data_IF_252468736744
#
_entry.id   IF_252468736744
#
_cell.length_a   1.000
_cell.length_b   1.000
_cell.length_c   1.000
_cell.angle_alpha   90.00
_cell.angle_beta   90.00
_cell.angle_gamma   90.00
#
_symmetry.space_group_name_H-M   'P 1'
#
loop_
_entity.id
_entity.type
_entity.pdbx_description
1 polymer ?
#
# COMPACT_ATOMS: atom_id res chain seq x y z
N UNK A 1 9.00 7.39 17.48
CA UNK A 1 8.45 6.16 17.00
C UNK A 1 6.86 6.21 17.36
N UNK A 2 6.64 5.99 16.21
CA UNK A 2 5.19 6.23 15.98
C UNK A 2 4.68 4.50 16.22
N UNK A 3 4.23 3.94 17.03
CA UNK A 3 3.40 2.53 16.86
C UNK A 3 2.47 3.06 16.55
N UNK A 4 1.71 1.72 15.60
CA UNK A 4 0.33 1.33 14.86
C UNK A 4 -0.32 0.07 15.15
N UNK A 5 -1.59 0.34 14.96
CA UNK A 5 -2.38 -0.43 14.76
C UNK A 5 -2.73 -0.57 13.16
N UNK A 6 -2.45 -1.99 12.84
CA UNK A 6 -3.11 -2.12 11.84
C UNK A 6 -4.61 -2.88 11.50
N UNK A 7 -5.08 -1.85 10.94
CA UNK A 7 -6.54 -2.26 10.93
C UNK A 7 -6.79 -2.90 9.21
N UNK A 8 -7.24 -3.98 8.55
CA UNK A 8 -7.58 -4.15 7.63
C UNK A 8 -9.60 -4.09 7.55
N UNK A 9 -10.09 -3.66 6.65
CA UNK A 9 -11.20 -3.14 6.27
C UNK A 9 -11.76 -3.51 5.20
N UNK A 10 -13.32 -4.25 4.71
CA UNK A 10 -13.10 -4.82 3.56
C UNK A 10 -14.73 -4.51 3.80
N UNK A 11 -14.89 -3.43 2.39
CA UNK A 11 -16.20 -3.25 1.71
C UNK A 11 -16.60 -4.08 0.83
N UNK A 12 -18.00 -4.64 0.98
CA UNK A 12 -18.47 -5.17 -0.70
C UNK A 12 -19.10 -4.19 -0.89
N UNK A 13 -18.40 -3.58 -2.24
CA UNK A 13 -19.41 -2.88 -2.95
C UNK A 13 -19.11 -3.05 -4.18
N UNK A 14 -20.19 -3.81 -5.27
CA UNK A 14 -20.19 -4.65 -6.36
C UNK A 14 -19.94 -3.18 -7.05
N UNK A 15 -20.34 -2.05 -6.90
CA UNK A 15 -20.69 -0.86 -8.21
C UNK A 15 -19.62 0.28 -8.00
N UNK A 16 -18.76 0.01 -6.99
CA UNK A 16 -17.30 0.70 -7.19
C UNK A 16 -16.05 0.59 -8.35
N UNK A 17 -15.58 1.69 -8.84
CA UNK A 17 -14.88 1.25 -10.05
C UNK A 17 -13.37 1.25 -9.59
N UNK A 18 -13.33 1.80 -8.19
CA UNK A 18 -12.06 1.67 -7.55
C UNK A 18 -11.66 0.56 -7.22
N UNK A 19 -12.57 -0.63 -6.87
CA UNK A 19 -12.61 -1.93 -6.20
C UNK A 19 -11.99 -2.98 -7.46
N UNK A 20 -10.91 -3.73 -6.68
CA UNK A 20 -10.54 -4.34 -7.25
C UNK A 20 -11.85 -5.47 -8.26
N UNK A 21 -11.54 -5.99 -9.21
CA UNK A 21 -12.36 -7.08 -9.92
C UNK A 21 -11.82 -8.28 -9.62
N UNK A 22 -12.36 -9.31 -9.13
CA UNK A 22 -12.03 -10.96 -9.10
C UNK A 22 -11.49 -11.39 -10.06
N UNK A 23 -10.52 -11.87 -10.12
CA UNK A 23 -10.02 -12.62 -11.00
C UNK A 23 -10.34 -14.19 -11.16
N UNK A 24 -11.37 -14.28 -10.71
CA UNK A 24 -11.98 -15.56 -10.89
C UNK A 24 -12.87 -15.86 -12.00
N UNK A 25 -12.88 -16.56 -12.66
CA UNK A 25 -13.81 -16.96 -14.04
C UNK A 25 -15.00 -17.04 -13.63
N UNK A 26 -16.07 -16.13 -13.73
CA UNK A 26 -17.37 -16.19 -14.19
C UNK A 26 -17.79 -15.55 -13.00
N UNK A 27 -16.70 -14.55 -12.04
CA UNK A 27 -16.86 -13.96 -10.91
C UNK A 27 -16.47 -12.30 -11.01
N UNK A 28 -18.06 -11.90 -11.04
CA UNK A 28 -18.03 -10.24 -11.54
C UNK A 28 -17.77 -9.63 -10.02
N UNK A 29 -17.62 -10.05 -8.99
CA UNK A 29 -17.50 -9.58 -7.82
C UNK A 29 -16.15 -8.62 -7.36
N UNK A 30 -16.36 -7.23 -7.11
CA UNK A 30 -15.58 -6.55 -6.62
C UNK A 30 -15.16 -6.32 -5.13
N UNK A 31 -14.12 -6.08 -4.57
CA UNK A 31 -13.65 -5.93 -3.32
C UNK A 31 -12.63 -5.32 -3.11
N UNK A 32 -13.40 -4.08 -1.84
CA UNK A 32 -12.46 -3.22 -0.99
C UNK A 32 -11.79 -3.12 -0.13
N UNK A 33 -10.74 -3.41 0.40
CA UNK A 33 -10.26 -3.13 0.87
C UNK A 33 -9.17 -2.58 1.12
N UNK A 34 -8.71 -1.99 2.40
CA UNK A 34 -7.39 -1.19 2.68
C UNK A 34 -7.03 -1.59 4.24
N UNK A 35 -5.48 -1.64 3.96
CA UNK A 35 -4.97 -1.79 5.55
C UNK A 35 -4.71 -0.27 5.83
N UNK A 36 -5.22 -0.08 7.06
CA UNK A 36 -4.97 1.06 7.34
C UNK A 36 -4.30 1.02 8.83
N UNK A 37 -3.67 2.68 9.35
CA UNK A 37 -3.20 2.97 10.83
C UNK A 37 -4.39 3.18 11.25
N UNK A 38 -4.60 3.52 12.18
CA UNK A 38 -5.43 3.88 13.16
C UNK A 38 -4.72 3.63 14.34
N UNK A 39 -4.24 5.21 14.52
CA UNK A 39 -4.39 5.45 15.76
C UNK A 39 -3.91 7.63 16.46
N UNK A 40 -5.09 7.88 16.69
CA UNK A 40 -5.04 9.23 17.12
C UNK A 40 -4.49 10.08 17.97
N UNK A 41 -3.24 9.12 18.58
CA UNK A 41 -2.21 10.37 19.09
C UNK A 41 -1.06 10.59 19.06
N UNK A 42 -0.69 9.67 17.37
CA UNK A 42 0.65 9.77 17.16
C UNK A 42 0.38 10.65 15.29
N UNK A 43 1.70 11.40 15.37
CA UNK A 43 1.71 12.36 14.34
C UNK A 43 1.53 11.97 13.04
N UNK A 44 2.46 10.56 13.35
CA UNK A 44 2.82 10.32 11.74
C UNK A 44 2.34 8.62 11.75
N UNK A 45 1.43 8.19 11.10
CA UNK A 45 1.09 6.36 10.76
C UNK A 45 2.14 6.01 10.12
N UNK A 46 2.45 4.87 10.05
CA UNK A 46 2.87 3.76 8.96
C UNK A 46 3.20 2.36 8.74
N UNK A 47 2.49 2.11 7.41
CA UNK A 47 2.35 0.74 7.13
C UNK A 47 3.68 -0.14 7.14
N UNK A 48 4.62 -1.27 7.27
CA UNK A 48 5.52 -1.95 7.14
C UNK A 48 5.14 -3.30 6.33
N UNK A 49 5.52 -3.01 5.38
CA UNK A 49 5.05 -4.68 4.77
C UNK A 49 6.65 -5.40 4.41
N UNK A 50 7.06 -6.62 4.83
CA UNK A 50 8.32 -7.44 4.50
C UNK A 50 7.39 -8.43 3.26
N UNK A 51 8.19 -8.40 2.05
CA UNK A 51 8.13 -9.00 1.29
C UNK A 51 9.66 -9.96 1.07
N UNK A 52 9.37 -10.91 1.89
CA UNK A 52 10.83 -11.93 1.79
C UNK A 52 10.79 -12.56 0.80
N UNK A 53 10.75 -12.24 -0.85
CA UNK A 53 10.43 -12.67 -2.04
C UNK A 53 11.53 -12.99 -2.15
N UNK A 54 12.31 -14.16 -2.81
CA UNK A 54 13.47 -14.66 -3.52
C UNK A 54 13.67 -15.01 -4.65
N UNK A 55 13.95 -14.47 -5.50
CA UNK A 55 14.10 -14.78 -7.03
C UNK A 55 15.36 -14.56 -7.76
N UNK A 56 16.16 -15.30 -8.36
CA UNK A 56 16.92 -15.38 -9.49
C UNK A 56 16.84 -14.50 -10.65
N UNK A 57 15.86 -13.38 -10.87
CA UNK A 57 15.14 -12.06 -11.21
C UNK A 57 14.59 -11.47 -10.90
N UNK A 58 15.05 -10.29 -11.34
CA UNK A 58 14.00 -8.83 -10.85
C UNK A 58 12.80 -9.37 -10.76
N UNK A 59 12.27 -9.14 -10.15
CA UNK A 59 10.30 -9.09 -10.19
C UNK A 59 9.51 -7.30 -9.84
N UNK A 60 8.38 -7.29 -9.97
CA UNK A 60 7.65 -6.17 -9.30
C UNK A 60 7.41 -5.92 -8.75
N UNK A 61 6.89 -4.91 -7.96
CA UNK A 61 6.16 -4.74 -6.70
C UNK A 61 5.31 -3.61 -6.99
N UNK A 62 3.35 -4.03 -6.77
CA UNK A 62 2.82 -3.26 -7.53
C UNK A 62 2.17 -2.50 -6.43
N UNK A 63 1.60 -1.63 -5.65
CA UNK A 63 0.95 -1.11 -4.50
C UNK A 63 -0.20 -0.34 -5.04
N UNK A 64 -1.33 -0.47 -4.87
CA UNK A 64 -2.61 0.08 -5.02
C UNK A 64 -3.20 0.68 -4.32
N UNK A 65 -3.27 1.64 -4.01
CA UNK A 65 -3.69 3.58 -3.46
C UNK A 65 -5.29 3.85 -4.02
N UNK A 66 -5.84 3.57 -2.85
CA UNK A 66 -7.27 4.26 -3.08
C UNK A 66 -7.57 5.30 -1.78
N UNK A 67 -7.79 6.81 -1.87
CA UNK A 67 -8.36 7.70 -1.18
C UNK A 67 -9.71 7.14 -1.01
N UNK A 68 -10.47 6.52 -0.63
CA UNK A 68 -12.12 5.96 -0.29
C UNK A 68 -13.01 6.85 0.07
N UNK A 69 -12.41 7.79 1.01
CA UNK A 69 -13.26 8.80 1.43
C UNK A 69 -12.88 10.35 1.10
N UNK A 70 -12.20 10.63 -0.08
CA UNK A 70 -11.35 11.81 -0.39
C UNK A 70 -11.03 12.53 0.14
N UNK A 71 -10.37 11.74 1.69
CA UNK A 71 -9.88 12.74 2.49
C UNK A 71 -8.69 13.79 2.44
N UNK A 72 -8.07 13.66 0.96
CA UNK A 72 -6.70 13.89 0.93
C UNK A 72 -5.61 13.80 1.23
N UNK A 73 -5.85 12.14 1.23
CA UNK A 73 -4.39 11.29 1.54
C UNK A 73 -2.86 11.41 1.08
N UNK A 74 -2.35 11.71 1.71
CA UNK A 74 -0.89 11.89 1.00
C UNK A 74 0.24 10.89 1.63
N UNK A 75 0.82 10.11 0.67
CA UNK A 75 1.64 9.15 1.72
C UNK A 75 3.03 8.77 0.91
N UNK A 76 3.53 8.50 1.54
CA UNK A 76 5.74 8.46 1.05
C UNK A 76 6.13 6.88 1.50
N UNK A 77 6.48 6.94 0.32
CA UNK A 77 6.93 5.32 0.12
C UNK A 77 8.42 5.35 0.24
N UNK A 78 8.82 4.43 0.91
CA UNK A 78 10.16 3.93 1.28
C UNK A 78 10.70 2.69 1.09
N UNK A 79 11.79 2.47 0.39
CA UNK A 79 12.51 0.32 0.20
C UNK A 79 13.40 0.46 1.36
N UNK A 80 13.70 -0.64 1.71
CA UNK A 80 14.90 -0.87 2.55
C UNK A 80 15.20 -2.39 1.69
N UNK A 81 16.10 -2.44 1.95
CA UNK A 81 16.78 -3.61 2.06
C UNK A 81 16.40 -4.81 3.61
N UNK A 82 15.99 -6.18 3.30
CA UNK A 82 14.89 -6.47 4.21
C UNK A 82 16.00 -6.88 5.68
N UNK A 83 17.13 -7.42 4.54
CA UNK A 83 18.58 -8.26 5.37
C UNK A 83 19.07 -7.19 6.28
N UNK A 84 19.71 -6.31 5.32
CA UNK A 84 20.84 -4.69 6.41
C UNK A 84 19.75 -3.52 6.33
N UNK A 85 18.68 -3.58 6.28
CA UNK A 85 17.79 -1.93 6.52
C UNK A 85 18.67 -1.42 5.70
N UNK A 86 19.51 -1.61 4.84
CA UNK A 86 19.44 0.03 3.77
C UNK A 86 18.60 0.47 2.47
N UNK A 87 18.83 1.95 2.59
CA UNK A 87 17.70 2.34 1.35
C UNK A 87 18.09 2.03 0.00
N UNK A 88 16.83 1.80 -0.42
CA UNK A 88 17.17 0.66 -2.09
C UNK A 88 16.59 1.95 -2.91
N UNK A 89 15.67 2.97 -2.36
CA UNK A 89 15.47 3.71 -3.44
C UNK A 89 14.74 5.50 -2.90
N UNK A 90 15.30 6.67 -3.36
CA UNK A 90 14.45 7.53 -2.86
C UNK A 90 13.22 7.44 -2.39
N UNK A 91 12.75 8.59 -1.80
CA UNK A 91 11.32 8.26 -1.25
C UNK A 91 10.35 8.99 -2.00
N UNK A 92 9.22 8.29 -2.23
CA UNK A 92 8.05 8.06 -2.97
C UNK A 92 7.03 8.83 -2.94
N UNK A 93 6.68 9.93 -3.64
CA UNK A 93 5.72 10.35 -2.88
C UNK A 93 4.15 10.53 -3.74
N UNK A 94 3.74 9.76 -3.05
CA UNK A 94 1.65 9.31 -3.44
C UNK A 94 1.25 10.50 -3.32
N UNK A 95 0.29 10.73 -3.94
CA UNK A 95 -1.09 12.14 -3.81
C UNK A 95 -1.85 11.87 -5.15
N UNK A 96 -3.07 12.50 -4.86
CA UNK A 96 -4.12 12.02 -6.12
C UNK A 96 -4.93 10.75 -5.89
N UNK A 97 -4.50 10.39 -5.11
CA UNK A 97 -5.10 8.64 -5.30
C UNK A 97 -6.75 8.53 -4.84
N UNK A 98 -7.31 9.68 -5.32
CA UNK A 98 -9.12 9.19 -5.14
C UNK A 98 -9.74 7.99 -6.23
N UNK A 99 -9.46 8.47 -7.10
CA UNK A 99 -9.81 7.50 -8.00
C UNK A 99 -8.86 6.09 -8.75
N UNK A 100 -7.79 6.06 -7.15
CA UNK A 100 -6.93 4.86 -7.00
C UNK A 100 -5.92 5.17 -8.23
N UNK A 101 -4.93 4.34 -7.69
CA UNK A 101 -3.20 4.99 -8.12
C UNK A 101 -2.60 3.35 -8.19
N UNK A 102 -1.56 3.10 -8.86
CA UNK A 102 -0.79 1.96 -8.96
C UNK A 102 -0.02 2.78 -8.82
N UNK A 103 1.09 2.40 -7.68
CA UNK A 103 2.94 2.56 -8.08
C UNK A 103 3.92 1.42 -7.91
N UNK A 104 4.39 1.18 -8.76
CA UNK A 104 5.42 -0.06 -9.02
C UNK A 104 6.49 0.39 -9.13
N UNK A 105 7.31 -0.69 -8.10
CA UNK A 105 8.57 -0.29 -8.11
C UNK A 105 9.24 -2.19 -8.81
N UNK A 106 10.21 -1.90 -9.28
CA UNK A 106 11.47 -3.07 -9.93
C UNK A 106 12.27 -3.34 -8.67
N UNK A 107 12.48 -4.71 -8.37
CA UNK A 107 13.46 -5.02 -7.56
C UNK A 107 14.03 -6.58 -7.62
N UNK A 108 15.19 -6.37 -7.21
CA UNK A 108 15.92 -8.11 -7.33
C UNK A 108 16.27 -8.90 -5.81
N UNK A 109 15.75 -8.44 -4.71
CA UNK A 109 15.98 -9.05 -3.65
C UNK A 109 15.14 -8.93 -2.65
N UNK A 110 14.55 -9.45 -1.22
CA UNK A 110 13.84 -9.01 -0.16
C UNK A 110 14.12 -7.73 0.37
N UNK A 111 12.75 -6.76 0.07
CA UNK A 111 12.71 -5.56 0.48
C UNK A 111 11.24 -5.44 1.63
N UNK A 112 11.82 -4.59 2.70
CA UNK A 112 10.86 -4.00 3.31
C UNK A 112 9.91 -2.43 2.70
N UNK A 113 8.83 -2.56 2.56
CA UNK A 113 7.97 -1.11 2.10
C UNK A 113 7.46 -0.68 3.31
N UNK A 114 7.68 0.57 3.48
CA UNK A 114 7.16 1.36 4.54
C UNK A 114 6.25 2.32 4.09
N UNK A 115 5.02 2.54 4.31
CA UNK A 115 4.28 3.54 3.46
C UNK A 115 3.83 4.48 4.88
N UNK A 116 4.28 5.76 4.83
CA UNK A 116 4.24 6.89 5.57
C UNK A 116 3.35 7.87 5.73
N UNK A 117 2.07 8.39 6.59
CA UNK A 117 1.27 9.06 6.36
C UNK A 117 2.55 10.57 6.07
N UNK A 118 1.74 11.23 5.28
CA UNK A 118 2.67 12.90 5.00
C UNK A 118 0.97 13.62 5.25
N UNK A 119 -0.11 13.35 4.92
CA UNK A 119 -1.30 13.97 4.75
C UNK A 119 -2.80 13.12 4.70
N UNK A 120 -3.97 13.83 5.64
CA UNK A 120 -5.15 12.74 5.65
C UNK A 120 -4.99 12.68 7.05
N UNK A 121 -6.28 11.59 7.41
CA UNK A 121 -6.57 10.73 8.24
C UNK A 121 -5.49 9.78 8.97
N UNK A 122 -5.30 8.73 8.45
CA UNK A 122 -4.24 7.82 8.18
C UNK A 122 -3.61 7.56 6.76
N UNK A 123 -2.50 6.11 7.18
CA UNK A 123 -1.88 5.84 5.93
C UNK A 123 -2.95 4.56 5.50
N UNK A 124 -2.61 4.96 4.07
CA UNK A 124 -3.89 3.51 3.77
C UNK A 124 -2.94 3.15 2.42
N UNK A 125 -3.25 1.32 2.19
CA UNK A 125 -2.84 1.07 0.99
C UNK A 125 -3.94 0.01 0.74
N UNK A 126 -4.62 -0.56 -0.62
CA UNK A 126 -5.30 -1.25 -0.76
C UNK A 126 -4.91 -2.57 -1.17
N UNK A 127 -3.99 -2.73 -2.17
CA UNK A 127 -3.18 -4.09 -2.17
C UNK A 127 -1.75 -4.12 -2.61
N UNK A 128 -1.07 -4.78 -2.64
CA UNK A 128 -0.16 -5.40 -2.95
C UNK A 128 -0.20 -6.60 -3.96
N UNK A 129 0.84 -6.32 -5.36
CA UNK A 129 1.19 -7.22 -5.93
C UNK A 129 2.39 -7.61 -6.58
N UNK A 130 2.93 -9.13 -6.54
CA UNK A 130 3.95 -9.33 -7.24
C UNK A 130 3.80 -9.74 -8.38
N UNK A 131 4.83 -9.52 -9.58
CA UNK A 131 4.96 -9.99 -10.72
C UNK A 131 6.40 -10.44 -10.91
#
# INVERSE_FOLDING_TARGET
ICQREENSSYMNTASDKRALVSNIENDESRSLGAITTFDPQVCRQTITIDVDYRHDKPYKISLYFVDWDYNGRRSAIELFDLQNKRILSPVHMVRNYGMGRYVTFEVNQPVRVRICQVRGANAACSALFLD
#
